data_IF_066607638934
#
_entry.id   IF_066607638934
#
_cell.length_a   1.000
_cell.length_b   1.000
_cell.length_c   1.000
_cell.angle_alpha   90.00
_cell.angle_beta   90.00
_cell.angle_gamma   90.00
#
_symmetry.space_group_name_H-M   'P 1'
#
loop_
_entity.id
_entity.type
_entity.pdbx_description
1 polymer ?
#
# COMPACT_ATOMS: atom_id res chain seq x y z
N UNK A 1 22.00 -8.45 -3.23
CA UNK A 1 21.83 -7.05 -2.50
C UNK A 1 21.81 -5.98 -3.96
N UNK A 2 23.16 -6.23 -5.24
CA UNK A 2 23.36 -5.41 -6.29
C UNK A 2 21.24 -5.33 -7.02
N UNK A 3 21.43 -6.54 -7.21
CA UNK A 3 19.78 -6.96 -7.70
C UNK A 3 18.27 -5.99 -7.12
N UNK A 4 18.86 -6.01 -5.84
CA UNK A 4 17.63 -5.13 -4.92
C UNK A 4 17.65 -3.47 -5.19
N UNK A 5 19.05 -3.23 -5.58
CA UNK A 5 19.05 -2.09 -5.52
C UNK A 5 19.07 -0.96 -6.57
N UNK A 6 19.18 -1.89 -7.57
CA UNK A 6 18.82 -1.72 -9.22
C UNK A 6 17.50 -2.08 -9.38
N UNK A 7 16.72 -2.82 -8.86
CA UNK A 7 15.29 -2.79 -8.73
C UNK A 7 14.98 -1.40 -7.99
N UNK A 8 15.09 -1.36 -7.33
CA UNK A 8 14.59 0.18 -6.40
C UNK A 8 15.05 1.13 -7.45
N UNK A 9 16.35 1.65 -7.99
CA UNK A 9 16.78 2.72 -8.80
C UNK A 9 15.49 2.84 -10.37
N UNK A 10 14.98 1.42 -10.64
CA UNK A 10 14.20 0.68 -11.67
C UNK A 10 12.74 1.67 -11.55
N UNK A 11 12.18 1.62 -10.14
CA UNK A 11 10.97 1.62 -9.74
C UNK A 11 10.80 2.82 -9.05
N UNK A 12 11.90 3.72 -8.61
CA UNK A 12 11.56 4.73 -8.15
C UNK A 12 12.00 6.20 -8.84
N UNK A 13 12.99 5.58 -9.91
CA UNK A 13 13.06 6.26 -11.33
C UNK A 13 11.90 6.66 -12.35
N UNK A 14 10.57 5.24 -12.44
CA UNK A 14 9.71 5.04 -13.23
C UNK A 14 8.75 6.04 -12.41
N UNK A 15 8.83 5.85 -11.06
CA UNK A 15 8.02 6.78 -10.06
C UNK A 15 8.58 8.35 -9.73
N UNK A 16 9.84 8.29 -10.52
CA UNK A 16 9.72 10.31 -10.40
C UNK A 16 9.36 10.21 -11.70
N UNK A 17 9.77 9.92 -12.86
CA UNK A 17 9.21 10.29 -14.23
C UNK A 17 7.88 10.01 -14.41
N UNK A 18 7.22 9.56 -13.69
CA UNK A 18 5.64 9.67 -13.75
C UNK A 18 5.18 10.55 -12.42
N UNK A 19 5.41 11.38 -11.56
CA UNK A 19 5.02 12.39 -11.05
C UNK A 19 5.34 13.81 -11.13
N UNK A 20 6.57 13.95 -12.02
CA UNK A 20 7.31 15.34 -12.43
C UNK A 20 7.09 15.71 -13.88
N UNK A 21 6.22 15.11 -14.82
CA UNK A 21 5.57 15.47 -15.95
C UNK A 21 4.50 16.65 -15.58
N UNK A 22 4.67 18.17 -16.36
CA UNK A 22 3.25 18.97 -16.11
C UNK A 22 2.60 18.29 -16.81
N UNK A 23 1.85 17.27 -16.41
CA UNK A 23 0.41 16.66 -16.48
C UNK A 23 -0.86 17.34 -16.29
N UNK A 24 -2.16 17.46 -16.55
CA UNK A 24 -2.92 18.39 -15.59
C UNK A 24 -3.65 17.22 -14.42
N UNK A 25 -4.03 18.49 -14.13
CA UNK A 25 -4.99 17.58 -12.99
C UNK A 25 -5.76 16.53 -12.96
N UNK A 26 -6.64 16.38 -13.98
CA UNK A 26 -7.67 15.58 -14.37
C UNK A 26 -6.50 14.15 -14.59
N UNK A 27 -5.26 13.96 -14.66
CA UNK A 27 -4.40 13.14 -14.78
C UNK A 27 -3.45 12.58 -13.80
N UNK A 28 -3.11 13.28 -13.36
CA UNK A 28 -2.31 13.27 -11.92
C UNK A 28 -2.63 14.22 -10.84
N UNK A 29 -2.80 13.18 -9.53
CA UNK A 29 -3.37 14.44 -8.66
C UNK A 29 -2.46 15.19 -8.07
N UNK A 30 -2.32 16.92 -8.06
CA UNK A 30 -1.79 17.41 -7.68
C UNK A 30 -0.69 17.01 -5.94
N UNK A 31 -1.33 15.83 -5.24
CA UNK A 31 -0.75 16.12 -3.95
C UNK A 31 0.62 15.10 -4.46
N UNK A 32 0.49 14.14 -5.45
CA UNK A 32 1.82 13.55 -5.76
C UNK A 32 2.74 14.60 -6.37
N UNK A 33 2.18 15.34 -7.14
CA UNK A 33 3.47 16.60 -7.65
C UNK A 33 4.07 17.21 -6.66
N UNK A 34 2.80 17.55 -5.56
CA UNK A 34 3.66 18.59 -4.28
C UNK A 34 4.65 17.67 -3.22
N UNK A 35 4.02 16.05 -2.89
CA UNK A 35 4.99 15.50 -1.72
C UNK A 35 6.02 14.91 -2.57
N UNK A 36 5.86 14.26 -3.71
CA UNK A 36 7.26 13.68 -4.04
C UNK A 36 8.19 14.84 -5.84
N UNK A 37 7.11 15.70 -5.92
CA UNK A 37 7.98 16.59 -6.86
C UNK A 37 8.40 18.17 -6.26
N UNK A 38 8.07 18.41 -5.05
CA UNK A 38 8.24 19.33 -4.57
C UNK A 38 9.73 20.37 -4.50
N UNK A 39 10.49 19.71 -4.63
CA UNK A 39 11.99 19.46 -3.88
C UNK A 39 12.79 18.60 -4.44
N UNK A 40 13.70 19.13 -4.97
CA UNK A 40 15.12 18.02 -5.45
C UNK A 40 15.70 17.19 -4.25
N UNK A 41 15.51 15.84 -4.38
CA UNK A 41 15.98 15.26 -3.24
C UNK A 41 14.67 14.60 -2.69
N UNK A 42 13.38 15.30 -2.32
CA UNK A 42 12.31 14.51 -1.21
C UNK A 42 12.34 13.06 -1.64
N UNK A 43 12.11 12.85 -3.01
CA UNK A 43 11.85 11.66 -3.21
C UNK A 43 12.55 10.31 -3.06
N UNK A 44 13.97 10.65 -3.22
CA UNK A 44 15.16 10.13 -2.70
C UNK A 44 15.38 9.81 -1.64
N UNK A 45 15.71 10.98 -0.64
CA UNK A 45 15.30 10.84 0.63
C UNK A 45 14.22 9.65 1.57
N UNK A 46 12.95 9.67 0.90
CA UNK A 46 11.93 8.95 1.53
C UNK A 46 12.33 7.91 0.50
N UNK A 47 13.37 7.45 -0.07
CA UNK A 47 13.69 6.12 -1.18
C UNK A 47 14.67 5.66 0.00
N UNK A 48 15.24 6.28 0.73
CA UNK A 48 16.52 5.92 1.33
C UNK A 48 15.71 5.52 3.19
N UNK A 49 14.62 6.40 3.22
CA UNK A 49 14.31 6.57 4.50
C UNK A 49 13.63 4.99 4.72
N UNK A 50 12.93 5.03 3.48
CA UNK A 50 11.46 4.02 3.39
C UNK A 50 11.90 2.46 2.25
N UNK A 51 12.96 2.16 2.18
CA UNK A 51 13.12 1.32 1.25
C UNK A 51 12.43 0.37 0.68
N UNK A 52 11.66 -0.06 -0.38
CA UNK A 52 10.98 -0.75 -0.78
C UNK A 52 11.35 -2.33 -0.81
N UNK A 53 10.52 -3.40 -0.73
CA UNK A 53 10.88 -4.75 -0.50
C UNK A 53 10.32 -5.25 -1.57
N UNK A 54 11.26 -6.32 -2.78
CA UNK A 54 10.68 -6.83 -3.78
C UNK A 54 10.53 -8.59 -3.59
N UNK A 55 10.00 -9.29 -4.42
CA UNK A 55 10.46 -10.22 -4.39
C UNK A 55 11.87 -10.65 -5.24
N UNK A 56 12.58 -11.52 -4.97
CA UNK A 56 13.78 -11.54 -5.75
C UNK A 56 13.66 -11.80 -7.38
N UNK A 57 12.67 -12.37 -8.26
CA UNK A 57 12.09 -12.44 -9.37
C UNK A 57 11.77 -11.30 -9.78
N UNK A 58 11.36 -10.24 -9.21
CA UNK A 58 11.05 -9.22 -10.26
C UNK A 58 11.74 -8.20 -10.76
N UNK A 59 13.13 -8.35 -10.71
CA UNK A 59 14.02 -7.24 -11.25
C UNK A 59 13.81 -8.30 -12.31
N UNK A 60 14.16 -9.52 -12.67
CA UNK A 60 14.18 -10.69 -13.68
C UNK A 60 13.03 -10.17 -14.77
N UNK A 61 11.54 -9.74 -14.26
CA UNK A 61 10.33 -9.75 -14.83
C UNK A 61 10.67 -8.16 -15.70
N UNK A 62 10.94 -7.34 -14.61
CA UNK A 62 11.63 -6.05 -15.53
C UNK A 62 12.81 -5.87 -16.43
N UNK A 63 13.32 -6.82 -16.44
CA UNK A 63 14.36 -6.83 -17.47
C UNK A 63 14.52 -7.64 -18.45
N UNK A 64 13.14 -8.47 -18.69
CA UNK A 64 12.71 -10.02 -19.42
C UNK A 64 11.89 -8.66 -20.93
N UNK A 65 12.57 -9.34 -22.05
CA UNK A 65 12.26 -8.23 -23.50
C UNK A 65 10.56 -8.88 -23.09
N UNK A 66 9.86 -9.57 -22.83
CA UNK A 66 8.66 -9.97 -23.09
C UNK A 66 7.97 -9.94 -21.62
N UNK A 67 6.88 -9.64 -21.28
CA UNK A 67 5.80 -9.86 -20.17
C UNK A 67 5.90 -11.42 -20.00
N UNK A 68 5.97 -11.39 -17.94
CA UNK A 68 5.54 -12.72 -17.51
C UNK A 68 4.58 -13.90 -18.22
N UNK A 69 5.09 -15.02 -18.41
CA UNK A 69 3.59 -15.82 -19.14
C UNK A 69 2.36 -15.90 -18.34
N UNK A 70 0.99 -16.27 -18.34
CA UNK A 70 -0.20 -16.92 -17.93
C UNK A 70 0.22 -16.83 -16.76
N UNK A 71 1.17 -18.42 -16.61
CA UNK A 71 1.58 -19.12 -15.52
C UNK A 71 2.15 -18.74 -14.22
N UNK A 72 2.29 -17.19 -14.58
CA UNK A 72 3.11 -16.46 -13.34
C UNK A 72 2.21 -15.93 -12.54
N UNK A 73 0.75 -15.55 -13.35
CA UNK A 73 -0.23 -14.99 -12.39
C UNK A 73 -1.17 -15.78 -12.01
N UNK A 74 -1.15 -17.24 -12.96
CA UNK A 74 -2.03 -17.95 -13.13
C UNK A 74 -2.75 -19.09 -11.37
N UNK A 75 -3.93 -18.45 -10.79
CA UNK A 75 -4.22 -19.37 -10.05
C UNK A 75 -5.26 -20.60 -10.83
N UNK A 76 -4.72 -21.60 -10.39
CA UNK A 76 -5.55 -22.69 -11.65
C UNK A 76 -6.58 -22.93 -11.16
N UNK A 77 -7.55 -23.14 -12.55
CA UNK A 77 -8.70 -23.19 -12.82
C UNK A 77 -9.29 -21.26 -12.70
N UNK A 78 -8.76 -20.48 -12.83
CA UNK A 78 -9.15 -19.18 -12.99
C UNK A 78 -8.98 -18.63 -14.51
N UNK A 79 -9.28 -17.47 -14.84
CA UNK A 79 -8.71 -16.50 -15.77
C UNK A 79 -7.86 -15.48 -15.07
N UNK A 80 -6.57 -15.33 -15.93
CA UNK A 80 -5.37 -15.14 -15.82
C UNK A 80 -5.85 -13.18 -16.07
N UNK A 81 -6.43 -12.54 -15.18
CA UNK A 81 -6.95 -11.15 -14.53
C UNK A 81 -5.86 -10.48 -13.68
N UNK A 82 -5.45 -9.49 -13.99
CA UNK A 82 -4.59 -8.81 -13.08
C UNK A 82 -5.32 -6.97 -12.47
N UNK A 83 -5.10 -7.10 -10.79
CA UNK A 83 -5.20 -6.04 -10.63
C UNK A 83 -3.85 -5.67 -9.77
N UNK A 84 -3.62 -4.55 -9.84
CA UNK A 84 -2.73 -3.72 -9.34
C UNK A 84 -3.06 -2.73 -8.28
N UNK A 85 -3.70 -2.27 -6.96
CA UNK A 85 -3.66 -1.13 -6.28
C UNK A 85 -4.23 -1.87 -4.89
N UNK A 86 -4.92 -0.71 -4.42
CA UNK A 86 -4.89 -1.01 -2.92
C UNK A 86 -6.52 -2.02 -2.51
N UNK A 87 -6.64 -2.48 -3.36
CA UNK A 87 -7.76 -2.82 -3.82
C UNK A 87 -8.60 -3.75 -2.81
N UNK A 88 -8.28 -4.08 -1.45
CA UNK A 88 -8.77 -4.70 -0.47
C UNK A 88 -9.05 -4.21 0.85
N UNK A 89 -8.98 -3.08 1.02
CA UNK A 89 -9.93 -2.19 1.76
C UNK A 89 -9.76 -0.48 1.44
N UNK A 90 -10.24 0.71 0.66
CA UNK A 90 -10.44 1.69 0.54
C UNK A 90 -10.48 2.24 1.82
N UNK A 91 -11.62 1.80 2.48
CA UNK A 91 -11.52 2.62 3.76
C UNK A 91 -10.85 2.56 5.56
N UNK A 92 -9.64 1.22 5.33
CA UNK A 92 -9.01 0.74 6.47
C UNK A 92 -7.68 0.00 5.46
N UNK A 93 -7.17 -0.16 4.27
CA UNK A 93 -6.33 -0.16 3.59
C UNK A 93 -4.94 -0.71 4.08
N UNK A 94 -3.86 -0.10 4.41
CA UNK A 94 -2.61 -1.10 4.64
C UNK A 94 -3.09 -0.52 6.36
N UNK A 95 -3.35 0.00 6.86
CA UNK A 95 -3.82 0.66 8.46
C UNK A 95 -4.78 -0.88 8.62
N UNK A 96 -5.87 -1.33 8.18
CA UNK A 96 -6.31 -2.90 8.48
C UNK A 96 -5.49 -3.78 8.47
N UNK A 97 -4.47 -3.87 7.62
CA UNK A 97 -3.42 -5.19 7.91
C UNK A 97 -2.03 -4.45 8.73
N UNK A 98 -2.12 -3.40 9.33
CA UNK A 98 -1.57 -2.81 10.26
C UNK A 98 -2.02 -3.44 11.56
N UNK A 99 -3.22 -3.19 11.60
CA UNK A 99 -4.06 -3.58 12.50
C UNK A 99 -3.65 -5.46 12.66
N UNK A 100 -4.17 -6.33 11.73
CA UNK A 100 -4.07 -6.93 11.61
C UNK A 100 -2.37 -8.06 12.08
N UNK A 101 -1.67 -6.97 11.69
CA UNK A 101 -0.09 -6.81 11.97
C UNK A 101 0.07 -6.39 13.68
N UNK A 102 -0.35 -6.10 14.20
CA UNK A 102 -0.80 -5.99 15.83
C UNK A 102 -1.67 -6.62 16.52
N UNK A 103 -2.10 -7.21 15.91
CA UNK A 103 -2.90 -8.82 16.08
C UNK A 103 -2.08 -9.95 16.72
N UNK A 104 -1.10 -10.04 17.76
CA UNK A 104 -0.13 -11.09 17.78
C UNK A 104 0.13 -12.29 17.08
N UNK A 105 -0.92 -12.72 16.26
CA UNK A 105 -1.20 -13.99 16.30
C UNK A 105 -0.52 -13.97 14.63
N UNK A 106 0.21 -13.28 14.01
CA UNK A 106 0.71 -13.69 12.33
C UNK A 106 1.58 -13.87 12.41
N UNK A 107 2.51 -15.00 12.89
CA UNK A 107 3.84 -15.81 12.46
C UNK A 107 4.32 -15.17 11.12
N UNK A 108 3.87 -14.51 10.27
CA UNK A 108 4.13 -13.70 8.82
C UNK A 108 4.35 -12.64 8.84
N UNK A 109 5.43 -12.05 9.76
CA UNK A 109 5.12 -10.61 9.90
C UNK A 109 6.80 -10.65 9.04
N UNK A 110 7.06 -9.46 8.05
CA UNK A 110 8.37 -9.13 7.76
C UNK A 110 8.52 -8.51 9.14
N UNK A 111 9.86 -7.99 9.16
CA UNK A 111 10.55 -7.53 10.34
C UNK A 111 10.35 -5.84 10.56
N UNK A 112 9.29 -5.64 11.60
CA UNK A 112 8.75 -4.42 11.80
C UNK A 112 9.50 -3.14 12.26
N UNK A 113 11.00 -3.92 11.59
CA UNK A 113 12.29 -2.26 11.87
C UNK A 113 11.85 -0.85 11.02
N UNK A 114 11.05 -1.46 9.78
CA UNK A 114 11.02 -0.46 8.79
C UNK A 114 9.77 0.29 8.99
N UNK A 115 8.89 0.15 10.03
CA UNK A 115 7.91 1.41 9.62
C UNK A 115 7.79 2.64 10.03
N UNK A 116 7.71 4.02 8.93
CA UNK A 116 8.08 5.30 9.20
C UNK A 116 7.56 6.10 10.54
N UNK A 117 7.70 6.89 11.21
CA UNK A 117 7.16 7.30 12.21
C UNK A 117 6.33 8.00 11.47
N UNK A 118 5.59 8.59 12.59
CA UNK A 118 3.96 9.13 11.96
C UNK A 118 4.28 10.65 11.75
N UNK A 119 4.99 11.57 11.81
CA UNK A 119 5.58 12.23 10.68
C UNK A 119 6.01 11.70 9.59
N UNK A 120 6.29 10.67 8.88
CA UNK A 120 6.65 10.28 7.36
C UNK A 120 5.52 9.46 6.95
N UNK A 121 4.65 8.90 7.89
CA UNK A 121 3.12 7.65 7.28
C UNK A 121 2.72 8.40 6.02
N UNK A 122 2.38 10.24 6.29
CA UNK A 122 1.79 10.43 4.88
C UNK A 122 2.11 10.77 3.78
N UNK A 123 4.18 10.73 3.71
CA UNK A 123 4.52 10.80 2.53
C UNK A 123 5.09 9.71 1.90
N UNK A 124 4.67 8.23 2.80
CA UNK A 124 5.13 7.30 2.86
C UNK A 124 4.26 6.62 1.84
N UNK A 125 2.81 6.97 2.18
CA UNK A 125 1.68 6.55 1.68
C UNK A 125 1.85 7.32 0.33
N UNK A 126 1.64 8.33 0.22
CA UNK A 126 2.17 8.78 -1.18
C UNK A 126 2.71 8.15 -2.36
N UNK A 127 4.42 7.87 -1.78
CA UNK A 127 5.12 6.97 -2.80
C UNK A 127 4.72 5.71 -2.67
N UNK A 128 3.96 5.43 -2.04
CA UNK A 128 3.51 3.63 -2.39
C UNK A 128 2.39 3.75 -3.53
N UNK A 129 1.20 4.39 -3.03
CA UNK A 129 0.25 4.42 -4.43
C UNK A 129 0.93 4.95 -5.20
N UNK A 130 1.78 6.12 -5.42
CA UNK A 130 2.77 6.84 -6.92
C UNK A 130 3.26 5.03 -7.25
N UNK A 131 3.96 4.19 -6.93
CA UNK A 131 4.06 3.07 -7.08
C UNK A 131 3.15 1.57 -7.41
N UNK A 132 2.10 1.89 -7.16
CA UNK A 132 0.84 1.18 -6.75
C UNK A 132 0.86 1.47 -8.62
N UNK A 133 0.58 2.96 -9.01
CA UNK A 133 0.07 3.29 -10.08
C UNK A 133 1.22 2.97 -11.39
N UNK A 134 2.51 3.10 -11.03
CA UNK A 134 3.60 2.66 -12.17
C UNK A 134 3.50 1.09 -12.41
N UNK A 135 3.49 0.20 -11.12
CA UNK A 135 3.03 -1.08 -11.68
C UNK A 135 2.18 -1.44 -12.34
N UNK A 136 0.92 -1.06 -12.27
CA UNK A 136 -0.47 -1.01 -12.60
C UNK A 136 0.09 -0.58 -14.42
N UNK A 137 0.63 0.31 -14.78
CA UNK A 137 1.19 0.79 -15.45
C UNK A 137 2.37 -0.46 -16.38
N UNK A 138 3.05 -0.81 -15.76
CA UNK A 138 4.26 -1.69 -16.09
C UNK A 138 3.60 -2.95 -16.21
N UNK A 139 2.77 -3.52 -15.63
CA UNK A 139 1.72 -4.86 -15.55
C UNK A 139 0.45 -4.60 -16.37
N UNK A 140 0.18 -3.79 -17.60
CA UNK A 140 -0.94 -3.39 -17.85
C UNK A 140 -2.39 -3.88 -17.38
N UNK A 141 -1.89 -3.45 -15.58
CA UNK A 141 -3.41 -3.97 -15.02
C UNK A 141 -4.75 -3.16 -15.31
N UNK A 142 -4.44 -1.64 -15.46
CA UNK A 142 -5.00 -0.85 -16.29
C UNK A 142 -5.64 -1.25 -17.49
N UNK A 143 -7.45 -1.15 -17.59
CA UNK A 143 -7.97 -1.24 -18.85
C UNK A 143 -7.21 0.20 -19.42
N UNK A 144 -7.27 -0.31 -21.10
CA UNK A 144 -6.42 0.73 -22.54
C UNK A 144 -7.14 1.99 -22.37
N UNK A 145 -6.25 2.98 -21.79
CA UNK A 145 -7.08 4.77 -21.83
C UNK A 145 -5.94 5.32 -23.14
N UNK A 146 -6.85 6.57 -23.51
CA UNK A 146 -5.81 7.59 -24.14
C UNK A 146 -4.52 7.95 -23.49
N UNK A 147 -4.46 7.60 -21.82
CA UNK A 147 -3.20 7.68 -21.37
C UNK A 147 -2.07 7.03 -21.60
N UNK A 148 -2.32 5.94 -22.09
CA UNK A 148 -1.08 4.65 -22.09
C UNK A 148 -0.21 5.73 -23.28
N UNK A 149 -0.13 6.51 -24.14
CA UNK A 149 0.70 6.72 -25.22
C UNK A 149 1.52 7.88 -24.19
N UNK A 150 0.97 8.19 -23.10
CA UNK A 150 2.24 8.96 -21.97
C UNK A 150 3.44 8.44 -21.18
N UNK A 151 3.27 6.88 -21.76
CA UNK A 151 3.80 5.33 -21.02
C UNK A 151 4.67 4.87 -21.76
N UNK A 152 4.28 4.94 -23.39
CA UNK A 152 4.81 4.15 -23.92
C UNK A 152 6.27 3.62 -24.08
N UNK A 153 6.67 5.00 -23.90
CA UNK A 153 8.47 5.11 -23.70
C UNK A 153 9.16 4.74 -21.87
N UNK A 154 8.14 4.35 -21.26
CA UNK A 154 8.65 4.21 -19.95
C UNK A 154 8.67 3.01 -19.95
N UNK A 155 7.83 2.30 -20.64
CA UNK A 155 7.28 0.66 -20.43
C UNK A 155 8.54 -0.46 -21.28
N UNK A 156 8.54 -1.14 -19.91
CA UNK A 156 9.38 -2.57 -20.31
C UNK A 156 8.90 -3.41 -21.58
N UNK A 157 7.20 -3.10 -22.03
CA UNK A 157 6.94 -3.94 -23.40
C UNK A 157 5.88 -3.31 -23.40
N UNK A 158 5.20 -3.82 -24.76
CA UNK A 158 3.74 -2.94 -25.17
C UNK A 158 2.71 -3.92 -24.55
N UNK A 159 1.49 -3.10 -24.56
CA UNK A 159 0.60 -4.02 -24.22
C UNK A 159 0.00 -5.08 -24.53
N UNK A 160 0.28 -5.69 -26.17
CA UNK A 160 -0.32 -6.37 -27.17
C UNK A 160 0.87 -7.42 -26.90
N UNK A 161 1.34 -7.55 -25.56
CA UNK A 161 2.39 -8.60 -25.18
C UNK A 161 1.81 -9.41 -24.05
N UNK A 162 1.16 -8.73 -23.30
CA UNK A 162 0.43 -8.91 -22.17
C UNK A 162 -0.65 -9.85 -22.38
N UNK A 163 -0.68 -11.27 -22.03
CA UNK A 163 -1.78 -12.13 -22.33
C UNK A 163 -2.52 -12.27 -21.52
N UNK A 164 -3.13 -10.90 -20.11
CA UNK A 164 -3.98 -11.31 -18.85
C UNK A 164 -5.17 -9.85 -19.16
N UNK A 165 -6.16 -10.23 -18.39
CA UNK A 165 -7.21 -9.35 -18.87
C UNK A 165 -6.97 -8.20 -17.70
N UNK A 166 -6.97 -6.74 -17.81
CA UNK A 166 -6.72 -5.68 -16.81
C UNK A 166 -8.91 -5.72 -16.23
N UNK A 167 -7.82 -5.85 -14.98
CA UNK A 167 -9.23 -5.49 -13.92
C UNK A 167 -9.34 -3.85 -13.36
N UNK A 168 -8.12 -3.18 -13.77
CA UNK A 168 -8.40 -1.69 -12.97
C UNK A 168 -8.90 -0.86 -13.55
N UNK A 169 -9.54 0.09 -13.13
CA UNK A 169 -10.80 1.04 -14.02
C UNK A 169 -10.19 1.87 -13.83
N UNK A 170 -9.39 2.50 -13.02
CA UNK A 170 -8.72 3.96 -13.45
C UNK A 170 -7.25 3.63 -12.36
N UNK A 171 -6.68 4.49 -12.76
CA UNK A 171 -4.88 4.68 -12.13
C UNK A 171 -5.31 5.33 -11.03
N UNK A 172 -4.36 4.78 -9.72
CA UNK A 172 -4.41 5.45 -8.43
C UNK A 172 -3.48 6.65 -8.36
N UNK A 173 -2.80 7.43 -9.65
CA UNK A 173 -2.80 8.52 -9.61
C UNK A 173 -3.49 9.61 -9.63
N UNK A 174 -5.37 9.01 -9.43
CA UNK A 174 -6.46 9.90 -9.49
C UNK A 174 -7.01 9.91 -8.35
N UNK A 175 -6.17 8.55 -7.52
CA UNK A 175 -6.81 8.94 -6.18
C UNK A 175 -6.00 9.78 -5.10
N UNK A 176 -6.68 10.23 -4.25
CA UNK A 176 -5.82 11.17 -3.10
C UNK A 176 -5.63 10.49 -1.64
N UNK A 177 -3.95 10.36 -1.45
CA UNK A 177 -3.66 9.22 -0.73
C UNK A 177 -4.01 9.81 0.58
N UNK A 178 -4.63 8.91 1.33
CA UNK A 178 -5.00 9.03 2.86
C UNK A 178 -3.89 9.61 4.17
N UNK A 179 -4.13 10.92 4.35
CA UNK A 179 -3.04 11.58 4.85
C UNK A 179 -3.29 13.15 5.46
N UNK A 180 -2.95 13.33 6.57
CA UNK A 180 -2.75 14.83 6.53
C UNK A 180 -1.20 15.66 5.90
N UNK A 181 -1.21 15.45 4.57
CA UNK A 181 0.00 15.93 4.31
C UNK A 181 0.40 17.46 4.39
N UNK A 182 -0.71 17.86 5.00
CA UNK A 182 -0.76 19.85 5.09
C UNK A 182 -0.18 19.79 6.89
N UNK A 183 0.01 18.64 7.56
CA UNK A 183 0.27 18.96 8.73
C UNK A 183 1.99 18.74 8.93
N UNK A 184 2.55 19.68 10.04
CA UNK A 184 3.52 19.69 10.43
C UNK A 184 4.40 17.98 10.96
N UNK A 185 5.40 17.97 10.82
CA UNK A 185 5.76 16.80 11.95
C UNK A 185 5.63 16.39 13.36
N UNK A 186 5.64 17.57 13.77
CA UNK A 186 5.21 17.72 15.44
C UNK A 186 3.67 17.72 15.07
N UNK A 187 2.94 18.04 14.78
CA UNK A 187 1.33 18.15 14.25
C UNK A 187 1.05 16.47 14.21
N UNK A 188 1.88 15.73 12.93
CA UNK A 188 1.30 14.41 12.68
C UNK A 188 1.55 13.57 14.20
N UNK A 189 3.14 13.79 14.78
CA UNK A 189 3.40 13.49 16.11
C UNK A 189 2.00 13.19 17.10
N UNK A 190 1.84 14.64 17.41
CA UNK A 190 0.89 14.80 18.40
C UNK A 190 -0.22 14.07 18.18
N UNK A 191 -0.42 14.46 16.79
CA UNK A 191 -1.98 13.55 16.47
C UNK A 191 -2.56 11.85 16.42
N UNK A 192 -0.96 11.42 16.37
CA UNK A 192 -0.64 10.14 16.33
C UNK A 192 -0.62 9.03 17.66
N UNK A 193 -0.26 9.65 18.39
CA UNK A 193 0.07 10.12 20.47
C UNK A 193 -1.57 10.11 20.80
N UNK A 194 -2.33 10.90 20.34
CA UNK A 194 -4.07 11.13 20.62
C UNK A 194 -4.66 10.08 19.96
N UNK A 195 -4.56 9.78 18.87
CA UNK A 195 -5.07 8.71 18.09
C UNK A 195 -4.45 7.30 18.67
N UNK A 196 -3.77 6.67 19.69
CA UNK A 196 -3.14 5.82 20.36
C UNK A 196 -3.74 5.61 21.16
N UNK A 197 -4.20 7.01 22.39
CA UNK A 197 -4.87 7.16 23.28
C UNK A 197 -6.16 6.89 23.29
N UNK A 198 -6.69 7.02 22.23
CA UNK A 198 -8.50 7.50 21.83
C UNK A 198 -8.22 5.75 21.41
N UNK A 199 -7.59 5.17 20.97
CA UNK A 199 -7.87 3.61 20.36
C UNK A 199 -7.48 2.62 21.69
N UNK A 200 -6.77 2.98 22.53
CA UNK A 200 -7.00 1.98 23.86
C UNK A 200 -8.14 2.23 24.68
N UNK A 201 -8.35 3.59 24.46
CA UNK A 201 -10.09 4.00 25.43
C UNK A 201 -11.26 3.52 24.96
N UNK A 202 -11.15 3.17 23.70
CA UNK A 202 -12.37 2.79 22.68
C UNK A 202 -12.06 0.82 22.83
N UNK A 203 -11.02 0.00 23.00
CA UNK A 203 -10.83 -1.27 22.94
C UNK A 203 -11.47 -1.28 24.12
N UNK A 204 -11.21 -0.71 25.30
CA UNK A 204 -12.04 -0.63 26.57
C UNK A 204 -13.27 -0.26 26.90
N UNK A 205 -13.67 0.12 26.25
CA UNK A 205 -15.29 0.39 26.23
C UNK A 205 -15.97 -0.41 25.32
N UNK A 206 -15.49 -1.03 24.30
CA UNK A 206 -15.86 -1.92 23.56
C UNK A 206 -15.45 -3.37 24.26
N UNK A 207 -14.77 -3.14 24.94
CA UNK A 207 -14.26 -4.58 25.56
C UNK A 207 -15.44 -4.84 27.14
N UNK A 208 -15.76 -3.80 27.42
CA UNK A 208 -16.81 -3.77 28.86
C UNK A 208 -17.95 -4.01 27.69
N UNK A 209 -18.58 -3.25 26.72
CA UNK A 209 -19.96 -3.25 25.90
C UNK A 209 -19.56 -4.98 25.79
N UNK A 210 -18.83 -5.32 25.29
CA UNK A 210 -18.98 -6.86 24.71
C UNK A 210 -19.14 -7.93 26.01
N UNK A 211 -18.50 -7.81 27.06
CA UNK A 211 -19.00 -8.16 28.67
C UNK A 211 -20.31 -8.30 29.25
N UNK A 212 -20.45 -7.06 28.62
CA UNK A 212 -22.08 -6.65 29.38
C UNK A 212 -23.17 -7.41 28.60
N UNK A 213 -22.98 -7.44 27.46
CA UNK A 213 -23.85 -8.11 26.27
C UNK A 213 -23.70 -9.32 26.75
N UNK A 214 -22.48 -10.51 26.79
CA UNK A 214 -22.34 -12.15 27.31
C UNK A 214 -22.90 -12.38 28.67
N UNK A 215 -22.82 -11.18 29.56
CA UNK A 215 -23.55 -11.17 30.93
C UNK A 215 -25.09 -11.44 31.09
N UNK A 216 -25.87 -10.36 30.29
CA UNK A 216 -26.90 -10.35 29.74
C UNK A 216 -27.50 -11.41 29.16
N UNK A 217 -26.86 -11.95 28.39
CA UNK A 217 -27.14 -13.20 27.70
C UNK A 217 -27.30 -14.26 28.98
N UNK A 218 -26.38 -14.91 29.77
CA UNK A 218 -25.87 -15.91 30.72
C UNK A 218 -24.87 -15.46 31.86
N UNK A 219 -25.24 -15.28 33.07
CA UNK A 219 -24.10 -14.56 33.62
C UNK A 219 -23.62 -15.92 34.41
N UNK A 220 -24.30 -16.94 34.35
CA UNK A 220 -23.65 -18.19 35.09
C UNK A 220 -22.80 -18.83 33.74
N UNK A 221 -22.88 -18.68 32.54
CA UNK A 221 -22.13 -19.05 31.71
C UNK A 221 -21.03 -18.10 31.07
N UNK A 222 -20.83 -17.08 31.91
CA UNK A 222 -19.64 -15.79 31.54
C UNK A 222 -18.71 -16.19 32.72
N UNK A 223 -19.80 -16.38 34.01
CA UNK A 223 -19.00 -16.62 35.48
C UNK A 223 -17.57 -18.26 35.36
N UNK A 224 -18.44 -19.28 34.73
CA UNK A 224 -17.69 -20.32 34.36
C UNK A 224 -16.83 -20.32 33.59
N UNK A 225 -17.07 -19.26 31.94
CA UNK A 225 -15.82 -19.89 31.60
C UNK A 225 -14.86 -18.65 32.22
N UNK A 226 -15.03 -17.45 32.77
CA UNK A 226 -13.90 -16.84 33.37
C UNK A 226 -13.30 -17.53 34.66
N UNK A 227 -13.95 -18.58 35.39
CA UNK A 227 -13.14 -19.44 36.06
C UNK A 227 -12.23 -19.74 35.33
N UNK A 228 -12.85 -21.50 34.30
CA UNK A 228 -12.00 -22.02 33.27
C UNK A 228 -10.81 -20.86 32.66
N UNK A 229 -10.88 -19.89 32.54
CA UNK A 229 -9.77 -18.69 31.63
C UNK A 229 -8.71 -19.03 33.23
N UNK A 230 -8.95 -18.09 34.33
CA UNK A 230 -8.07 -18.34 35.37
C UNK A 230 -7.37 -19.63 35.91
N UNK A 231 -7.51 -20.33 35.61
CA UNK A 231 -7.51 -21.63 36.07
C UNK A 231 -6.41 -22.84 34.48
N UNK A 232 -6.28 -22.08 33.42
CA UNK A 232 -5.95 -22.16 32.71
C UNK A 232 -4.40 -21.66 32.58
#
# INVERSE_FOLDING_TARGET
>A
MEDVEELREIVDGMTHCAVTPDAPEWYLNPVFKTVLGAEDGVLESLCSDHPLFSADHFLRVLKDDAPPSLDFFQKIGCPAKLYIGSGTSASQGVFSRLIDYDNENSSNLPDLHYLPSAAHVPRARVRLVAVEAVLAFVFFAGRPCQMDVLWEDLLPWRREQATWEPLCTHTAFLEKPPGDVEMSSEQLEAYNAARIVRAKQNMAKNSKAAEDREKAVSLKAYRARKLKEKLA
#
